data_IF_604375787343
#
_entry.id   IF_604375787343
#
_cell.length_a   1.000
_cell.length_b   1.000
_cell.length_c   1.000
_cell.angle_alpha   90.00
_cell.angle_beta   90.00
_cell.angle_gamma   90.00
#
_symmetry.space_group_name_H-M   'P 1'
#
loop_
_entity.id
_entity.type
_entity.pdbx_description
1 polymer ?
#
# COMPACT_ATOMS: atom_id res chain seq x y z
N UNK A 1 -5.08 -17.12 17.93
CA UNK A 1 -3.54 -17.25 17.72
C UNK A 1 -2.91 -16.68 18.59
N UNK A 2 -3.89 -15.77 19.78
CA UNK A 2 -2.79 -15.77 20.98
C UNK A 2 -2.39 -16.92 22.04
N UNK A 3 -3.73 -17.50 22.27
CA UNK A 3 -3.82 -18.24 23.42
C UNK A 3 -3.00 -19.59 22.70
N UNK A 4 -2.89 -19.52 21.30
CA UNK A 4 -2.01 -21.39 20.75
C UNK A 4 -0.32 -21.04 21.26
N UNK A 5 0.24 -19.97 20.86
CA UNK A 5 1.35 -19.65 21.34
C UNK A 5 1.66 -19.60 23.07
N UNK A 6 1.11 -18.69 23.61
CA UNK A 6 1.14 -19.62 25.59
C UNK A 6 1.09 -20.62 25.50
N UNK A 7 0.00 -22.01 24.75
CA UNK A 7 -0.28 -23.36 25.35
C UNK A 7 1.41 -23.73 24.81
N UNK A 8 1.98 -23.30 23.52
CA UNK A 8 3.24 -23.77 22.96
C UNK A 8 4.52 -23.27 23.79
N UNK A 9 4.55 -22.08 24.65
CA UNK A 9 5.20 -21.97 25.40
C UNK A 9 6.30 -21.22 24.92
N UNK A 10 6.15 -20.70 23.51
CA UNK A 10 7.36 -20.06 22.84
C UNK A 10 6.91 -18.39 22.77
N UNK A 11 5.86 -17.88 23.65
CA UNK A 11 5.80 -16.37 24.03
C UNK A 11 5.43 -16.43 25.44
N UNK A 12 5.76 -15.03 26.13
CA UNK A 12 4.70 -14.61 27.90
C UNK A 12 3.60 -14.53 27.48
N UNK A 13 2.76 -14.39 28.19
CA UNK A 13 1.69 -14.08 28.68
C UNK A 13 1.57 -12.48 28.00
N UNK A 14 2.74 -11.88 28.72
CA UNK A 14 2.85 -10.62 28.61
C UNK A 14 2.56 -10.22 27.04
N UNK A 15 3.77 -10.67 26.24
CA UNK A 15 3.97 -10.13 24.50
C UNK A 15 2.44 -10.21 24.36
N UNK A 16 1.43 -11.19 24.42
CA UNK A 16 -0.02 -11.72 23.87
C UNK A 16 -0.83 -10.34 24.21
N UNK A 17 -0.66 -9.76 25.78
CA UNK A 17 -1.49 -8.64 25.95
C UNK A 17 -0.35 -7.67 25.65
N UNK A 18 0.47 -7.44 25.44
CA UNK A 18 1.05 -5.82 24.71
C UNK A 18 0.69 -6.08 23.32
N UNK A 19 0.49 -7.09 22.51
CA UNK A 19 -0.07 -7.54 21.39
C UNK A 19 -1.22 -6.67 21.14
N UNK A 20 -2.19 -7.29 22.24
CA UNK A 20 -3.69 -6.72 22.01
C UNK A 20 -3.59 -4.97 22.74
N UNK A 21 -2.94 -4.76 23.21
CA UNK A 21 -3.01 -3.56 24.04
C UNK A 21 -2.72 -2.66 22.56
N UNK A 22 -1.75 -2.91 22.05
CA UNK A 22 -1.28 -2.05 20.65
C UNK A 22 -2.11 -2.28 19.63
N UNK A 23 -3.07 -3.61 19.24
CA UNK A 23 -3.83 -3.46 18.25
C UNK A 23 -5.41 -2.46 18.74
N UNK A 24 -5.52 -2.75 20.01
CA UNK A 24 -6.60 -1.64 20.43
C UNK A 24 -6.45 -0.27 20.24
N UNK A 25 -5.00 0.33 20.56
CA UNK A 25 -4.94 1.27 20.55
C UNK A 25 -4.40 2.02 19.07
N UNK A 26 -4.17 1.17 18.14
CA UNK A 26 -3.85 1.36 16.80
C UNK A 26 -4.92 1.15 15.95
N UNK A 27 -6.41 0.55 16.45
CA UNK A 27 -6.97 0.67 15.62
C UNK A 27 -8.18 1.82 16.28
N UNK A 28 -8.58 2.27 17.88
CA UNK A 28 -8.48 3.19 18.39
C UNK A 28 -7.94 4.64 17.60
N UNK A 29 -7.09 4.43 17.62
CA UNK A 29 -6.04 5.84 17.03
C UNK A 29 -6.69 6.01 15.17
N UNK A 30 -7.26 4.85 14.57
CA UNK A 30 -7.60 4.89 13.10
C UNK A 30 -8.78 5.27 13.27
N UNK A 31 -9.86 4.98 14.19
CA UNK A 31 -10.91 5.32 13.96
C UNK A 31 -11.08 6.99 14.22
N UNK A 32 -10.15 7.04 15.15
CA UNK A 32 -10.59 8.63 15.90
C UNK A 32 -9.78 9.57 14.65
N UNK A 33 -8.78 8.92 13.84
CA UNK A 33 -8.29 9.54 12.44
C UNK A 33 -9.37 9.87 11.57
N UNK A 34 -10.01 8.54 11.36
CA UNK A 34 -10.97 8.63 10.37
C UNK A 34 -12.32 9.67 10.51
N UNK A 35 -12.74 9.93 12.20
CA UNK A 35 -13.82 10.70 12.45
C UNK A 35 -13.25 11.81 12.35
N UNK A 36 -12.22 12.50 12.52
CA UNK A 36 -11.48 13.66 12.12
C UNK A 36 -11.50 13.90 10.93
N UNK A 37 -11.00 13.44 10.09
CA UNK A 37 -10.63 13.16 8.55
C UNK A 37 -12.21 13.41 8.16
N UNK A 38 -13.28 12.46 8.68
CA UNK A 38 -14.54 13.10 8.03
C UNK A 38 -15.31 14.43 8.37
N UNK A 39 -15.14 14.79 9.40
CA UNK A 39 -15.66 16.24 10.00
C UNK A 39 -14.74 16.85 9.17
N UNK A 40 -13.83 17.37 8.70
CA UNK A 40 -13.33 17.79 7.43
C UNK A 40 -13.48 17.21 6.03
N UNK A 41 -14.33 18.37 5.21
CA UNK A 41 -14.70 18.14 3.73
C UNK A 41 -13.59 18.37 2.84
N UNK A 42 -12.63 17.54 3.19
CA UNK A 42 -11.02 17.61 2.60
C UNK A 42 -11.84 16.71 1.60
N UNK A 43 -11.62 17.22 0.34
CA UNK A 43 -11.71 16.49 -1.16
C UNK A 43 -10.39 15.48 -0.78
N UNK A 44 -10.46 14.49 -1.76
CA UNK A 44 -9.26 13.41 -1.63
C UNK A 44 -7.88 14.22 -2.19
N UNK A 45 -7.85 15.37 -2.91
CA UNK A 45 -7.24 16.06 -3.89
C UNK A 45 -6.44 17.11 -2.98
N UNK A 46 -6.73 17.56 -1.80
CA UNK A 46 -5.49 18.52 -0.42
C UNK A 46 -5.13 17.72 0.04
N UNK A 47 -5.46 16.10 0.22
CA UNK A 47 -5.07 15.74 1.86
C UNK A 47 -3.86 14.85 0.92
N UNK A 48 -4.10 14.64 -0.46
CA UNK A 48 -2.54 13.78 -1.35
C UNK A 48 -1.39 15.02 -1.49
N UNK A 49 -1.96 16.03 -1.66
CA UNK A 49 -1.16 17.54 -2.04
C UNK A 49 -0.12 17.50 -0.49
N UNK A 50 -0.98 17.43 0.64
CA UNK A 50 -0.53 17.56 2.28
C UNK A 50 0.64 16.20 2.40
N UNK A 51 0.12 15.26 1.82
CA UNK A 51 1.07 13.98 2.32
C UNK A 51 2.38 13.98 1.01
N UNK A 52 1.87 14.48 -0.16
CA UNK A 52 3.10 14.77 -1.53
C UNK A 52 4.13 15.58 -0.72
N UNK A 53 3.46 17.09 0.07
CA UNK A 53 4.50 17.95 0.57
C UNK A 53 5.22 17.68 1.83
N UNK A 54 4.48 16.89 2.40
CA UNK A 54 5.14 16.40 4.05
C UNK A 54 6.43 15.44 3.42
N UNK A 55 6.19 14.65 2.42
CA UNK A 55 6.95 13.50 2.10
C UNK A 55 8.07 14.35 1.56
N UNK A 56 8.12 15.49 0.97
CA UNK A 56 9.24 16.25 0.42
C UNK A 56 9.63 16.68 1.14
N UNK A 57 9.26 17.26 2.34
CA UNK A 57 9.96 17.97 3.81
C UNK A 57 10.63 16.96 4.22
N UNK A 58 10.38 15.53 4.45
CA UNK A 58 10.69 14.72 5.23
C UNK A 58 11.82 14.30 4.21
N UNK A 59 12.15 14.35 3.16
CA UNK A 59 13.13 13.94 2.43
C UNK A 59 14.78 14.77 2.12
N UNK A 60 14.08 16.08 2.59
CA UNK A 60 15.26 17.48 2.65
C UNK A 60 16.03 17.01 4.28
N UNK A 61 15.47 16.45 5.31
CA UNK A 61 15.90 16.26 6.01
C UNK A 61 16.48 15.39 6.52
N UNK A 62 16.53 14.07 5.77
CA UNK A 62 16.62 12.35 5.98
C UNK A 62 17.60 12.22 4.92
N UNK A 63 18.81 11.53 5.08
CA UNK A 63 19.70 10.90 4.31
C UNK A 63 19.92 9.30 4.41
N UNK A 64 18.67 9.20 4.93
CA UNK A 64 18.99 7.51 5.14
C UNK A 64 18.02 6.45 4.74
N UNK A 65 19.00 5.49 4.09
CA UNK A 65 18.18 4.65 2.90
C UNK A 65 16.59 4.35 2.66
N UNK A 66 16.81 3.51 4.20
CA UNK A 66 15.42 2.91 4.54
C UNK A 66 14.34 3.59 5.03
N UNK A 67 14.84 4.99 5.49
CA UNK A 67 13.49 5.99 5.26
C UNK A 67 13.63 6.17 4.13
N UNK A 68 14.13 6.86 3.31
CA UNK A 68 14.22 6.93 1.04
C UNK A 68 13.02 6.10 0.79
N UNK A 69 13.56 4.56 1.10
CA UNK A 69 12.78 3.39 0.34
C UNK A 69 11.01 3.42 1.18
N UNK A 70 11.00 3.67 2.47
CA UNK A 70 9.86 3.62 2.89
C UNK A 70 8.76 5.02 2.63
N UNK A 71 9.57 6.44 2.87
CA UNK A 71 8.66 7.12 2.35
C UNK A 71 8.28 7.29 0.61
N UNK A 72 9.40 7.01 0.11
CA UNK A 72 8.81 6.89 -1.39
C UNK A 72 7.72 5.51 -1.91
N UNK A 73 7.79 4.93 -0.95
CA UNK A 73 6.56 3.57 -1.16
C UNK A 73 5.31 3.70 -0.68
N UNK A 74 5.01 4.56 0.16
CA UNK A 74 3.99 5.48 0.97
C UNK A 74 3.72 6.22 0.17
N UNK A 75 4.70 7.04 -0.70
CA UNK A 75 3.96 8.29 -1.56
C UNK A 75 3.85 7.58 -2.73
N UNK A 76 4.12 6.59 -3.27
CA UNK A 76 3.47 5.67 -4.83
C UNK A 76 2.18 5.76 -4.14
N UNK A 77 1.98 4.78 -3.21
CA UNK A 77 0.90 4.22 -2.78
C UNK A 77 -0.26 4.92 -2.69
N UNK A 78 0.08 5.67 -1.89
CA UNK A 78 -0.77 6.81 -1.94
C UNK A 78 -1.83 7.41 -3.11
N UNK A 79 -0.60 7.63 -4.31
CA UNK A 79 -0.74 8.22 -5.21
C UNK A 79 -1.58 6.92 -6.28
N UNK A 80 -1.64 5.75 -5.98
CA UNK A 80 -2.23 4.89 -6.97
C UNK A 80 -3.31 4.61 -6.56
N UNK A 81 -3.44 4.71 -5.20
CA UNK A 81 -4.83 4.72 -4.38
C UNK A 81 -6.39 5.87 -4.58
N UNK A 82 -5.74 7.16 -4.98
CA UNK A 82 -6.74 7.96 -5.73
C UNK A 82 -6.58 7.41 -6.92
N UNK A 83 -5.84 7.59 -7.36
CA UNK A 83 -5.51 6.66 -8.97
C UNK A 83 -6.75 5.68 -9.58
N UNK A 84 -7.04 5.03 -8.52
CA UNK A 84 -7.91 3.71 -8.30
C UNK A 84 -9.07 4.21 -8.39
N UNK A 85 -9.23 5.02 -7.48
CA UNK A 85 -10.30 5.25 -6.79
C UNK A 85 -11.30 6.29 -8.45
N UNK A 86 -10.27 7.44 -9.00
CA UNK A 86 -10.66 8.10 -10.08
C UNK A 86 -11.00 7.07 -11.61
N UNK A 87 -10.20 6.08 -12.02
CA UNK A 87 -10.58 5.12 -12.74
C UNK A 87 -11.67 3.98 -12.74
N UNK A 88 -11.15 3.07 -11.47
CA UNK A 88 -11.90 2.22 -11.45
C UNK A 88 -13.05 1.97 -9.98
N UNK A 89 -13.89 1.20 -9.86
CA UNK A 89 -14.50 0.66 -9.08
C UNK A 89 -13.99 -0.70 -8.34
N UNK A 90 -13.04 -1.17 -7.81
CA UNK A 90 -12.41 -2.62 -7.70
C UNK A 90 -13.69 -2.99 -6.65
N UNK A 91 -14.14 -4.11 -6.95
CA UNK A 91 -15.16 -4.71 -5.65
C UNK A 91 -13.85 -5.87 -5.55
N UNK A 92 -13.37 -5.96 -4.38
CA UNK A 92 -12.49 -7.20 -4.02
C UNK A 92 -13.54 -8.49 -3.59
N UNK A 93 -14.75 -8.14 -3.00
CA UNK A 93 -15.93 -9.25 -2.70
C UNK A 93 -16.05 -10.32 -4.23
N UNK A 94 -16.24 -9.46 -5.32
CA UNK A 94 -16.82 -10.16 -6.42
C UNK A 94 -16.05 -11.00 -7.15
N UNK A 95 -15.20 -11.66 -6.53
CA UNK A 95 -13.83 -12.25 -7.35
C UNK A 95 -14.33 -14.17 -6.70
N UNK A 96 -14.22 -14.68 -7.62
CA UNK A 96 -14.35 -16.19 -7.52
C UNK A 96 -12.98 -16.68 -6.43
N UNK A 97 -13.12 -17.97 -5.61
CA UNK A 97 -11.63 -18.15 -4.84
C UNK A 97 -10.50 -18.78 -5.58
N UNK A 98 -10.54 -19.03 -7.13
CA UNK A 98 -9.71 -19.42 -7.74
C UNK A 98 -9.02 -17.81 -8.47
N UNK A 99 -9.69 -17.11 -8.52
CA UNK A 99 -9.20 -15.66 -8.62
C UNK A 99 -8.76 -14.71 -7.57
N UNK A 100 -8.93 -15.01 -6.75
CA UNK A 100 -8.41 -14.73 -4.78
C UNK A 100 -7.07 -15.21 -5.05
N UNK A 101 -6.68 -16.79 -5.30
CA UNK A 101 -5.81 -17.14 -5.18
C UNK A 101 -4.43 -17.03 -6.38
N UNK A 102 -5.18 -16.84 -6.94
CA UNK A 102 -3.94 -16.09 -8.24
C UNK A 102 -3.60 -14.89 -8.35
N UNK A 103 -4.52 -14.01 -7.51
CA UNK A 103 -3.65 -12.56 -7.95
C UNK A 103 -2.51 -12.02 -7.10
N UNK A 104 -2.50 -12.84 -5.74
CA UNK A 104 -1.30 -12.77 -4.90
C UNK A 104 0.09 -13.10 -5.62
N UNK A 105 -0.07 -14.12 -6.05
CA UNK A 105 1.54 -14.77 -6.97
C UNK A 105 1.48 -13.96 -8.01
N UNK A 106 0.44 -13.59 -9.25
CA UNK A 106 0.63 -13.02 -10.65
C UNK A 106 1.08 -11.35 -9.89
N UNK A 107 1.22 -11.04 -9.03
CA UNK A 107 0.87 -9.79 -8.44
C UNK A 107 2.29 -9.06 -7.86
N UNK A 108 2.86 -10.37 -6.82
CA UNK A 108 4.12 -10.32 -6.79
C UNK A 108 4.76 -10.74 -7.75
N UNK A 109 4.99 -11.31 -8.51
CA UNK A 109 5.86 -11.80 -9.57
C UNK A 109 5.68 -10.76 -10.81
N UNK A 110 5.00 -9.88 -10.36
CA UNK A 110 4.97 -8.56 -11.49
C UNK A 110 6.00 -7.49 -10.82
N UNK A 111 5.54 -7.76 -9.77
CA UNK A 111 6.21 -6.70 -8.64
C UNK A 111 7.95 -7.00 -8.41
N UNK A 112 7.95 -8.19 -7.92
CA UNK A 112 9.89 -8.90 -8.59
C UNK A 112 10.26 -8.35 -10.03
N UNK A 113 9.44 -8.49 -11.25
CA UNK A 113 9.82 -8.35 -12.29
C UNK A 113 10.46 -6.72 -12.20
N UNK A 114 9.54 -5.73 -11.93
CA UNK A 114 9.43 -3.92 -12.03
C UNK A 114 10.82 -3.96 -11.01
N UNK A 115 10.22 -4.62 -9.38
CA UNK A 115 11.95 -4.51 -8.82
C UNK A 115 13.34 -4.34 -9.82
N UNK A 116 13.77 -5.92 -10.43
CA UNK A 116 14.38 -6.10 -10.86
C UNK A 116 14.96 -5.32 -12.12
N UNK A 117 14.12 -5.07 -12.95
CA UNK A 117 14.22 -4.19 -13.82
C UNK A 117 14.85 -2.91 -13.61
N UNK A 118 14.06 -1.97 -12.86
CA UNK A 118 14.67 -1.02 -12.56
C UNK A 118 15.99 -0.92 -11.53
N UNK A 119 16.00 -2.27 -11.11
CA UNK A 119 17.23 -2.13 -9.88
C UNK A 119 18.59 -2.02 -11.13
N UNK A 120 18.62 -2.83 -12.38
CA UNK A 120 19.63 -3.08 -13.37
C UNK A 120 19.51 -1.60 -14.26
N UNK A 121 18.50 -0.77 -14.85
CA UNK A 121 18.24 0.14 -15.03
C UNK A 121 18.97 1.83 -14.45
N UNK A 122 18.32 1.51 -13.03
CA UNK A 122 18.79 2.91 -12.58
C UNK A 122 20.39 2.70 -11.31
N UNK A 123 21.33 4.20 -11.52
CA UNK A 123 22.31 3.95 -11.50
C UNK A 123 22.46 3.17 -10.12
N UNK A 124 23.67 2.49 -9.85
CA UNK A 124 24.19 2.09 -8.47
C UNK A 124 24.79 3.30 -7.51
N UNK A 125 25.19 2.82 -6.22
CA UNK A 125 25.73 3.11 -4.95
C UNK A 125 27.18 3.90 -5.27
N UNK A 126 26.78 4.81 -5.14
CA UNK A 126 27.85 5.97 -5.57
C UNK A 126 28.01 7.02 -6.87
N UNK A 127 25.93 7.19 -7.26
CA UNK A 127 25.91 8.15 -8.11
C UNK A 127 25.61 9.33 -7.33
N UNK A 128 25.45 10.16 -7.50
CA UNK A 128 24.91 11.78 -7.36
C UNK A 128 23.36 11.71 -7.01
N UNK A 129 22.81 10.85 -8.13
CA UNK A 129 21.84 10.75 -8.76
C UNK A 129 20.59 9.43 -7.87
N UNK A 130 21.78 8.61 -6.91
CA UNK A 130 21.17 7.60 -6.46
C UNK A 130 20.04 7.73 -5.37
N UNK A 131 20.20 8.63 -4.34
CA UNK A 131 18.96 8.95 -3.66
C UNK A 131 17.61 8.87 -4.23
N UNK A 132 17.85 9.82 -5.53
CA UNK A 132 16.40 10.24 -6.22
C UNK A 132 16.13 9.12 -7.39
N UNK A 133 16.80 7.92 -7.96
CA UNK A 133 16.34 6.94 -8.60
C UNK A 133 15.83 5.92 -7.23
N UNK A 134 16.41 5.75 -6.19
CA UNK A 134 15.77 4.72 -5.15
C UNK A 134 14.13 5.26 -4.92
N UNK A 135 14.07 6.60 -4.45
CA UNK A 135 13.21 7.30 -4.44
C UNK A 135 12.05 6.79 -5.81
N UNK A 136 12.62 7.17 -6.87
CA UNK A 136 11.55 6.71 -7.85
C UNK A 136 11.38 5.43 -7.88
N UNK A 137 12.02 4.38 -7.98
CA UNK A 137 12.10 2.92 -8.02
C UNK A 137 10.91 2.09 -6.65
N UNK A 138 11.23 2.69 -5.78
CA UNK A 138 10.26 2.19 -4.65
C UNK A 138 8.58 3.06 -4.48
N UNK A 139 9.13 4.22 -4.98
CA UNK A 139 7.33 4.91 -5.76
C UNK A 139 6.74 4.32 -6.47
N UNK A 140 7.60 3.94 -7.87
CA UNK A 140 6.83 3.12 -8.75
C UNK A 140 5.95 1.38 -8.34
N UNK A 141 7.09 0.87 -7.49
CA UNK A 141 6.52 0.09 -6.70
C UNK A 141 5.58 0.17 -5.84
N UNK A 142 5.33 1.33 -4.72
CA UNK A 142 4.29 1.04 -3.96
C UNK A 142 2.83 1.69 -4.87
N UNK A 143 2.95 2.68 -6.32
CA UNK A 143 2.06 2.79 -7.22
C UNK A 143 1.42 1.65 -7.86
N UNK A 144 2.38 0.60 -8.21
CA UNK A 144 2.23 -0.42 -8.67
C UNK A 144 1.39 -1.43 -7.84
N UNK A 145 1.88 -1.57 -6.41
CA UNK A 145 0.50 -2.30 -5.79
C UNK A 145 -0.56 -1.82 -5.28
N UNK A 146 -0.96 -0.45 -5.21
CA UNK A 146 -2.16 0.17 -5.33
C UNK A 146 -2.95 0.31 -6.29
N UNK A 147 -2.57 0.56 -7.53
CA UNK A 147 -2.70 0.73 -8.94
C UNK A 147 -2.68 -0.03 -10.34
N UNK A 148 -1.43 -0.38 -10.05
CA UNK A 148 -1.12 -1.40 -11.25
C UNK A 148 -1.77 -2.83 -10.91
N UNK A 149 -1.37 -3.56 -10.24
CA UNK A 149 -1.65 -5.06 -9.76
C UNK A 149 -3.04 -4.77 -9.83
N UNK A 150 -4.28 -4.51 -8.82
CA UNK A 150 -5.76 -4.37 -9.47
C UNK A 150 -6.24 -4.25 -10.96
N UNK A 151 -5.31 -2.69 -11.61
CA UNK A 151 -6.02 -2.53 -13.04
C UNK A 151 -5.72 -3.89 -14.02
N UNK A 152 -4.31 -4.27 -13.75
CA UNK A 152 -3.85 -6.07 -14.31
C UNK A 152 -4.95 -6.91 -14.42
N UNK A 153 -5.22 -6.68 -13.03
CA UNK A 153 -6.54 -8.08 -12.64
C UNK A 153 -7.88 -7.32 -13.65
N UNK A 154 -8.76 -6.51 -13.73
CA UNK A 154 -9.53 -6.08 -14.32
C UNK A 154 -9.18 -6.42 -15.91
N UNK A 155 -8.28 -6.12 -16.30
CA UNK A 155 -8.14 -6.36 -17.44
C UNK A 155 -7.66 -7.65 -18.22
N UNK A 156 -7.15 -8.46 -17.06
CA UNK A 156 -7.13 -10.42 -17.19
C UNK A 156 -8.71 -10.75 -16.75
N UNK A 157 -10.04 -9.84 -17.08
CA UNK A 157 -11.03 -10.37 -16.56
C UNK A 157 -11.20 -11.18 -15.72
N UNK A 158 -10.74 -11.17 -14.97
CA UNK A 158 -10.57 -11.50 -13.45
C UNK A 158 -11.64 -11.81 -12.46
N UNK A 159 -12.62 -10.77 -12.80
CA UNK A 159 -13.74 -10.41 -12.31
C UNK A 159 -14.92 -10.62 -13.22
N UNK A 160 -15.53 -11.36 -12.28
CA UNK A 160 -17.16 -11.15 -13.61
C UNK A 160 -17.88 -9.98 -13.26
N UNK A 161 -18.15 -9.05 -14.03
CA UNK A 161 -18.54 -7.92 -14.17
C UNK A 161 -20.09 -8.06 -12.91
N UNK A 162 -20.22 -7.26 -12.42
CA UNK A 162 -21.22 -7.48 -11.17
C UNK A 162 -22.58 -6.94 -12.00
N UNK A 163 -23.12 -7.79 -12.76
CA UNK A 163 -24.38 -7.65 -13.05
C UNK A 163 -25.53 -5.94 -13.31
N UNK A 164 -25.31 -5.39 -13.85
CA UNK A 164 -26.08 -4.16 -13.98
C UNK A 164 -27.56 -4.60 -13.16
N UNK A 165 -27.43 -3.46 -12.02
CA UNK A 165 -28.85 -3.72 -11.15
C UNK A 165 -29.78 -3.28 -12.32
N UNK A 166 -30.68 -4.15 -12.53
CA UNK A 166 -31.73 -4.18 -13.33
C UNK A 166 -33.20 -3.37 -12.57
N UNK A 167 -32.92 -1.68 -12.55
CA UNK A 167 -33.06 -0.81 -11.64
C UNK A 167 -34.69 -0.71 -13.15
N UNK A 168 -35.72 -1.62 -13.15
CA UNK A 168 -36.68 -0.98 -14.60
C UNK A 168 -37.02 0.45 -13.88
#
# INVERSE_FOLDING_TARGET
IGLSRIYLGVHFPTDVFAGWLLGALTLTAVLLLRRLISRIKLKPLPLVIGINLITAAVMVFQYNRVFTSLIAAFWGFTLGLIWCRSIYSFNPAAAVIRQKLLRLPLGLILLFILYILFKLIFPGEGSPFYVLFRFLRYGILGFWISFGAPFLFKALHFQEEAQPDGRS
#
